data_IF_674873476885
#
_entry.id   IF_674873476885
#
_cell.length_a   1.000
_cell.length_b   1.000
_cell.length_c   1.000
_cell.angle_alpha   90.00
_cell.angle_beta   90.00
_cell.angle_gamma   90.00
#
_symmetry.space_group_name_H-M   'P 1'
#
loop_
_entity.id
_entity.type
_entity.pdbx_description
1 polymer ?
#
# COMPACT_ATOMS: atom_id res chain seq x y z
N UNK A 1 -6.78 -6.31 -14.58
CA UNK A 1 -5.94 -5.44 -14.48
C UNK A 1 -6.36 -4.68 -13.68
N UNK A 2 -6.14 -4.61 -12.16
CA UNK A 2 -6.41 -3.44 -11.16
C UNK A 2 -5.37 -2.60 -11.28
N UNK A 3 -5.70 -1.36 -11.45
CA UNK A 3 -5.10 0.00 -12.06
C UNK A 3 -4.17 0.36 -10.96
N UNK A 4 -3.27 0.67 -11.39
CA UNK A 4 -2.07 1.15 -10.58
C UNK A 4 -2.86 1.91 -9.31
N UNK A 5 -2.69 1.17 -8.16
CA UNK A 5 -2.85 2.49 -6.98
C UNK A 5 -1.61 3.08 -6.54
N UNK A 6 -1.83 4.03 -7.53
CA UNK A 6 -1.28 5.58 -6.98
C UNK A 6 -1.27 5.85 -5.25
N UNK A 7 0.13 6.02 -4.70
CA UNK A 7 0.13 5.87 -3.32
C UNK A 7 -0.14 7.53 -3.17
N UNK A 8 -1.50 7.73 -2.03
CA UNK A 8 -2.26 9.03 -2.12
C UNK A 8 -1.90 8.89 -0.77
N UNK A 9 -1.46 10.29 -0.43
CA UNK A 9 -1.01 10.98 1.00
C UNK A 9 -2.31 11.14 1.40
N UNK A 10 -2.44 10.88 3.09
CA UNK A 10 -3.93 11.29 3.91
C UNK A 10 -4.02 12.52 3.25
N UNK A 11 -3.45 13.59 3.42
CA UNK A 11 -3.86 15.17 2.59
C UNK A 11 -4.89 14.77 1.31
N UNK A 12 -4.20 13.70 0.66
CA UNK A 12 -4.29 13.49 -0.94
C UNK A 12 -6.12 12.68 -0.64
N UNK A 13 -6.09 12.21 -0.50
CA UNK A 13 -7.71 11.58 0.65
C UNK A 13 -8.32 12.27 1.30
N UNK A 14 -8.16 12.62 2.14
CA UNK A 14 -8.99 14.40 2.75
C UNK A 14 -9.55 15.50 1.99
N UNK A 15 -8.69 16.03 0.81
CA UNK A 15 -9.45 17.03 0.01
C UNK A 15 -10.21 16.14 -0.66
N UNK A 16 -9.94 14.86 -1.56
CA UNK A 16 -10.65 13.97 -2.41
C UNK A 16 -12.41 14.48 -1.67
N UNK A 17 -11.88 13.51 -0.20
CA UNK A 17 -13.14 13.09 -0.03
C UNK A 17 -14.26 14.79 0.55
N UNK A 18 -13.88 15.76 1.04
CA UNK A 18 -14.23 17.28 1.06
C UNK A 18 -14.24 18.27 0.09
N UNK A 19 -13.71 17.97 -1.63
CA UNK A 19 -13.76 18.79 -2.21
C UNK A 19 -15.40 18.68 -3.10
N UNK A 20 -15.74 19.73 -3.39
CA UNK A 20 -17.00 20.11 -4.00
C UNK A 20 -18.51 18.79 -3.14
N UNK A 21 -18.02 18.55 -1.91
CA UNK A 21 -19.08 17.74 -1.33
C UNK A 21 -19.85 19.09 -0.49
N UNK A 22 -20.84 18.85 -0.31
CA UNK A 22 -21.78 19.57 0.75
C UNK A 22 -22.24 18.70 2.22
N UNK A 23 -20.79 18.77 3.44
CA UNK A 23 -20.95 17.75 4.03
C UNK A 23 -21.17 18.65 5.40
N UNK A 24 -22.12 17.55 6.09
CA UNK A 24 -22.50 17.86 7.44
C UNK A 24 -21.34 18.33 8.49
N UNK A 25 -21.67 18.89 9.61
CA UNK A 25 -20.68 18.74 10.50
C UNK A 25 -20.14 17.31 11.11
N UNK A 26 -21.16 16.69 11.48
CA UNK A 26 -20.54 15.45 11.73
C UNK A 26 -20.10 15.06 10.55
N UNK A 27 -20.15 14.93 9.38
CA UNK A 27 -18.98 13.91 8.25
C UNK A 27 -17.67 15.00 8.18
N UNK A 28 -17.18 16.04 8.54
CA UNK A 28 -15.90 16.56 9.05
C UNK A 28 -15.64 16.31 10.37
N UNK A 29 -16.13 16.49 11.05
CA UNK A 29 -15.53 15.45 12.53
C UNK A 29 -15.44 13.74 11.74
N UNK A 30 -16.34 13.49 11.07
CA UNK A 30 -15.71 12.02 11.24
C UNK A 30 -14.02 11.86 10.55
N UNK A 31 -14.29 12.78 9.24
CA UNK A 31 -13.06 12.90 8.13
C UNK A 31 -11.84 13.66 8.72
N UNK A 32 -12.18 14.28 9.25
CA UNK A 32 -11.05 14.97 10.39
C UNK A 32 -10.41 13.97 11.11
N UNK A 33 -10.93 13.37 12.18
CA UNK A 33 -10.70 12.04 13.08
C UNK A 33 -9.89 11.16 11.93
N UNK A 34 -10.32 10.51 10.97
CA UNK A 34 -9.93 9.77 9.87
C UNK A 34 -8.13 10.16 9.37
N UNK A 35 -8.36 11.50 8.80
CA UNK A 35 -7.58 11.73 8.31
C UNK A 35 -5.99 11.97 9.28
N UNK A 36 -6.53 12.85 10.59
CA UNK A 36 -5.81 12.26 11.55
C UNK A 36 -5.09 10.61 12.03
N UNK A 37 -5.59 9.95 12.27
CA UNK A 37 -5.89 8.67 12.21
C UNK A 37 -4.68 8.20 11.37
N UNK A 38 -4.95 8.35 10.07
CA UNK A 38 -3.84 8.08 8.80
C UNK A 38 -2.66 8.78 8.87
N UNK A 39 -2.55 10.14 9.25
CA UNK A 39 -1.54 11.17 9.08
C UNK A 39 -0.52 10.64 10.57
N UNK A 40 -1.20 10.01 11.50
CA UNK A 40 -0.32 9.45 12.88
C UNK A 40 0.14 7.75 12.64
N UNK A 41 -0.70 6.89 11.80
CA UNK A 41 0.12 5.62 11.29
C UNK A 41 1.04 6.22 10.34
N UNK A 42 1.44 7.09 9.49
CA UNK A 42 2.23 7.21 8.45
C UNK A 42 3.33 7.41 9.31
N UNK A 43 3.78 8.36 10.89
CA UNK A 43 3.93 9.00 11.41
C UNK A 43 4.44 7.55 12.59
N UNK A 44 4.20 6.27 12.54
CA UNK A 44 4.62 5.58 13.72
C UNK A 44 5.36 4.45 12.44
N UNK A 45 6.55 4.56 13.46
CA UNK A 45 7.78 3.09 12.83
C UNK A 45 7.74 1.90 12.55
N UNK A 46 8.28 2.14 11.69
CA UNK A 46 7.98 0.54 10.72
C UNK A 46 7.94 -0.48 11.78
N UNK A 47 6.15 -1.06 11.65
CA UNK A 47 5.92 -2.53 12.30
C UNK A 47 7.09 -3.66 11.95
N UNK A 48 7.99 -4.19 12.25
CA UNK A 48 9.14 -4.85 11.64
C UNK A 48 8.55 -5.92 11.62
N UNK A 49 7.40 -6.38 12.55
CA UNK A 49 7.00 -7.90 12.46
C UNK A 49 5.94 -7.90 10.89
N UNK A 50 5.45 -6.95 11.04
CA UNK A 50 4.40 -6.83 9.49
C UNK A 50 5.27 -6.45 8.36
N UNK A 51 6.40 -5.67 8.55
CA UNK A 51 7.75 -5.52 7.40
C UNK A 51 8.14 -7.09 6.85
N UNK A 52 8.23 -7.96 8.29
CA UNK A 52 9.25 -8.98 7.61
C UNK A 52 7.73 -10.29 7.21
N UNK A 53 6.92 -10.01 7.69
CA UNK A 53 5.30 -10.82 6.67
C UNK A 53 5.37 -10.59 4.79
N UNK A 54 5.62 -9.44 4.79
CA UNK A 54 5.76 -8.71 3.44
C UNK A 54 6.98 -9.46 2.93
N UNK A 55 7.95 -9.62 3.39
CA UNK A 55 8.97 -10.30 3.03
C UNK A 55 9.01 -11.65 2.79
N UNK A 56 8.58 -12.09 3.86
CA UNK A 56 8.30 -13.33 4.10
C UNK A 56 7.22 -13.77 2.48
N UNK A 57 6.19 -12.98 2.48
CA UNK A 57 5.19 -13.44 0.96
C UNK A 57 6.14 -13.56 -0.32
N UNK A 58 7.04 -11.93 -0.54
CA UNK A 58 7.42 -12.09 -1.48
C UNK A 58 8.96 -12.98 -1.84
N UNK A 59 9.32 -13.69 -0.67
CA UNK A 59 10.22 -15.04 -1.10
C UNK A 59 9.36 -16.18 -0.99
N UNK A 60 8.27 -16.44 -1.05
CA UNK A 60 7.04 -17.14 -1.07
C UNK A 60 6.67 -16.88 -2.55
N UNK A 61 6.42 -15.80 -3.17
CA UNK A 61 5.81 -15.82 -4.28
C UNK A 61 7.12 -15.83 -5.64
N UNK A 62 8.44 -15.88 -4.96
CA UNK A 62 9.53 -15.95 -5.74
C UNK A 62 10.05 -17.20 -5.87
N UNK A 63 9.82 -17.63 -4.82
CA UNK A 63 9.67 -19.47 -5.00
C UNK A 63 9.18 -20.04 -6.14
N UNK A 64 7.99 -20.12 -5.35
CA UNK A 64 6.62 -20.46 -6.52
C UNK A 64 6.47 -19.89 -7.67
N UNK A 65 6.80 -19.01 -7.98
CA UNK A 65 6.58 -19.04 -9.47
C UNK A 65 8.40 -18.95 -10.28
N UNK A 66 9.58 -19.50 -9.48
CA UNK A 66 10.46 -19.44 -10.42
C UNK A 66 11.34 -18.43 -10.28
N UNK A 67 10.97 -17.09 -9.78
CA UNK A 67 11.18 -15.72 -10.18
C UNK A 67 12.38 -14.68 -8.97
N UNK A 68 13.34 -14.61 -9.14
CA UNK A 68 13.74 -13.71 -8.43
C UNK A 68 13.25 -12.90 -7.07
N UNK A 69 13.40 -12.79 -5.76
CA UNK A 69 13.04 -11.84 -5.18
C UNK A 69 13.22 -10.50 -5.13
N UNK A 70 14.21 -10.17 -5.78
CA UNK A 70 14.70 -8.43 -6.31
C UNK A 70 13.47 -8.60 -7.52
N UNK A 71 12.94 -8.79 -8.73
CA UNK A 71 11.89 -9.06 -9.42
C UNK A 71 10.58 -8.86 -8.87
N UNK A 72 10.60 -9.70 -8.13
CA UNK A 72 9.13 -9.32 -6.77
C UNK A 72 8.87 -7.89 -6.54
N UNK A 73 10.06 -7.69 -5.77
CA UNK A 73 9.97 -6.51 -4.93
C UNK A 73 9.83 -5.05 -6.14
N UNK A 74 10.53 -5.68 -7.66
CA UNK A 74 10.45 -4.48 -8.50
C UNK A 74 9.42 -4.23 -8.35
N UNK A 75 8.34 -4.95 -8.77
CA UNK A 75 6.75 -5.55 -9.67
C UNK A 75 6.16 -4.82 -8.28
N UNK A 76 6.44 -4.56 -7.07
CA UNK A 76 5.58 -4.49 -6.07
C UNK A 76 5.81 -3.51 -5.84
N UNK A 77 7.24 -2.52 -5.68
CA UNK A 77 7.77 -1.16 -5.81
C UNK A 77 6.76 -0.49 -6.63
N UNK A 78 6.83 -0.96 -7.69
CA UNK A 78 6.21 -0.20 -9.23
C UNK A 78 4.61 0.00 -9.02
N UNK A 79 4.08 -1.16 -8.27
CA UNK A 79 2.91 -1.20 -7.85
C UNK A 79 1.91 -0.35 -7.06
N UNK A 80 2.80 0.16 -5.76
CA UNK A 80 2.58 1.25 -5.24
C UNK A 80 3.04 2.76 -5.41
N UNK A 81 4.36 2.50 -6.42
CA UNK A 81 5.12 3.96 -6.79
C UNK A 81 6.14 4.31 -6.03
N UNK A 82 6.64 3.46 -4.85
CA UNK A 82 7.65 3.38 -4.15
C UNK A 82 9.24 2.84 -4.48
N UNK A 83 10.33 3.90 -3.87
CA UNK A 83 11.40 3.29 -4.12
C UNK A 83 12.20 1.59 -3.56
N UNK A 84 11.53 1.48 -2.62
CA UNK A 84 11.79 0.26 -1.72
C UNK A 84 10.66 -0.22 -1.19
N UNK A 85 10.50 -1.38 -0.82
CA UNK A 85 9.46 -2.14 0.00
C UNK A 85 9.41 -1.47 1.45
N UNK A 86 10.60 -1.57 2.28
CA UNK A 86 10.45 -0.85 3.29
C UNK A 86 9.99 1.01 3.59
N UNK A 87 9.96 1.40 2.20
CA UNK A 87 8.76 2.55 2.38
C UNK A 87 7.78 2.83 2.49
N UNK A 88 7.08 1.51 1.73
CA UNK A 88 5.68 0.80 2.41
C UNK A 88 4.60 1.69 3.56
N UNK A 89 4.13 2.34 3.31
CA UNK A 89 3.31 2.76 4.29
C UNK A 89 2.70 1.62 5.28
N UNK A 90 2.80 1.90 6.47
CA UNK A 90 2.20 0.54 7.44
C UNK A 90 0.89 0.28 6.89
N UNK A 91 -0.09 1.20 6.43
CA UNK A 91 -1.57 1.17 6.26
C UNK A 91 -1.83 0.52 5.19
N UNK A 92 -0.96 0.01 4.48
CA UNK A 92 -1.03 -0.54 3.10
C UNK A 92 -0.62 -2.10 3.53
N UNK A 93 0.12 -2.38 4.00
CA UNK A 93 0.93 -3.88 4.51
C UNK A 93 -0.32 -4.81 3.95
N UNK A 94 -1.59 -4.89 4.38
CA UNK A 94 -2.20 -5.89 4.55
C UNK A 94 -3.09 -5.81 2.71
N UNK A 95 -3.19 -5.03 2.10
CA UNK A 95 -2.91 -4.73 0.67
C UNK A 95 -2.16 -5.26 -0.72
N UNK A 96 -0.84 -4.38 0.26
CA UNK A 96 0.26 -5.44 -0.62
C UNK A 96 0.52 -7.01 -0.60
N UNK A 97 0.36 -7.46 0.66
CA UNK A 97 0.08 -9.08 1.27
C UNK A 97 -1.01 -9.39 0.16
N UNK A 98 -2.18 -9.16 0.01
CA UNK A 98 -3.35 -9.19 -0.81
C UNK A 98 -2.66 -9.42 -2.39
N UNK A 99 -2.27 -8.46 -2.78
CA UNK A 99 -1.87 -7.87 -3.96
C UNK A 99 -0.69 -9.40 -4.33
N UNK A 100 0.16 -9.40 -3.47
CA UNK A 100 0.65 -10.44 -3.62
C UNK A 100 0.68 -11.80 -3.43
N UNK A 101 -0.54 -12.25 -3.18
CA UNK A 101 -0.94 -13.45 -3.23
C UNK A 101 -1.52 -13.83 -4.38
N UNK A 102 -2.75 -13.01 -5.31
CA UNK A 102 -2.72 -12.36 -6.32
C UNK A 102 -1.92 -12.54 -7.74
N UNK A 103 -0.96 -12.50 -7.24
CA UNK A 103 0.12 -11.65 -8.21
C UNK A 103 0.35 -13.12 -8.73
N UNK A 104 0.91 -12.61 -10.62
CA UNK A 104 0.75 -14.06 -11.52
C UNK A 104 1.90 -13.00 -12.60
N UNK A 105 2.88 -13.07 -11.65
CA UNK A 105 4.41 -12.83 -12.28
C UNK A 105 4.93 -13.01 -14.56
N UNK A 106 4.61 -14.63 -14.53
CA UNK A 106 3.85 -14.56 -15.91
C UNK A 106 3.50 -13.95 -16.78
N UNK A 107 2.42 -13.19 -16.04
CA UNK A 107 1.54 -12.50 -16.92
C UNK A 107 2.29 -10.97 -17.09
N UNK A 108 2.98 -10.24 -16.36
CA UNK A 108 3.73 -9.41 -16.23
C UNK A 108 4.91 -9.09 -16.65
N UNK A 109 5.79 -10.16 -16.77
CA UNK A 109 7.98 -10.18 -17.31
C UNK A 109 7.56 -11.07 -18.93
N UNK A 110 6.43 -10.86 -19.66
CA UNK A 110 6.38 -11.48 -20.61
C UNK A 110 6.70 -10.15 -21.98
#
# INVERSE_FOLDING_TARGET
MTKPQTLRTPEELFNEATEGQDLSSGDLSLLTSGFLALRKTNEKTVNDAELKALYGMIAYVGYNQEVDEETVCSVLSSHYGIETVRSLPSRLYQNAIEYLVDLEMKKIVN
#
